data_IF_528987660969
#
_entry.id   IF_528987660969
#
_cell.length_a   1.000
_cell.length_b   1.000
_cell.length_c   1.000
_cell.angle_alpha   90.00
_cell.angle_beta   90.00
_cell.angle_gamma   90.00
#
_symmetry.space_group_name_H-M   'P 1'
#
loop_
_entity.id
_entity.type
_entity.pdbx_description
1 polymer ?
#
# COMPACT_ATOMS: atom_id res chain seq x y z
N UNK A 1 5.39 9.19 -15.05
CA UNK A 1 5.02 8.35 -14.26
C UNK A 1 5.14 8.55 -12.65
N UNK A 2 6.39 9.35 -11.81
CA UNK A 2 5.99 9.96 -10.57
C UNK A 2 5.15 10.36 -10.41
N UNK A 3 4.29 11.58 -11.28
CA UNK A 3 3.66 12.61 -11.28
C UNK A 3 2.09 11.50 -11.39
N UNK A 4 2.18 10.38 -12.24
CA UNK A 4 1.08 9.28 -12.39
C UNK A 4 0.72 8.98 -10.89
N UNK A 5 2.31 8.26 -10.56
CA UNK A 5 1.89 7.88 -8.78
C UNK A 5 1.56 8.73 -7.88
N UNK A 6 2.06 9.52 -7.72
CA UNK A 6 1.40 11.04 -7.03
C UNK A 6 -0.06 10.93 -7.28
N UNK A 7 -0.61 11.18 -8.08
CA UNK A 7 -1.86 11.26 -8.70
C UNK A 7 -2.47 10.12 -7.99
N UNK A 8 -2.01 9.11 -8.55
CA UNK A 8 -2.77 7.84 -7.73
C UNK A 8 -3.12 7.88 -6.31
N UNK A 9 -2.15 8.19 -5.88
CA UNK A 9 -1.92 7.77 -4.48
C UNK A 9 -2.97 9.23 -3.31
N UNK A 10 -2.99 10.40 -4.32
CA UNK A 10 -4.09 11.28 -3.62
C UNK A 10 -5.61 10.33 -4.24
N UNK A 11 -5.81 10.00 -5.32
CA UNK A 11 -6.75 9.24 -5.75
C UNK A 11 -7.19 7.75 -4.73
N UNK A 12 -6.21 7.11 -4.27
CA UNK A 12 -6.18 6.16 -3.28
C UNK A 12 -7.51 5.98 -2.34
N UNK A 13 -7.99 7.12 -1.90
CA UNK A 13 -8.60 7.35 -0.94
C UNK A 13 -10.35 6.34 -1.79
N UNK A 14 -10.04 6.15 -2.73
CA UNK A 14 -10.91 5.47 -3.69
C UNK A 14 -11.78 4.60 -4.08
N UNK A 15 -10.45 3.90 -5.06
CA UNK A 15 -10.66 2.16 -5.20
C UNK A 15 -9.14 1.78 -5.44
N UNK A 16 -8.84 0.78 -4.96
CA UNK A 16 -7.93 -0.29 -5.34
C UNK A 16 -7.49 -0.99 -6.31
N UNK A 17 -9.06 -1.20 -7.08
CA UNK A 17 -9.62 -2.05 -8.17
C UNK A 17 -9.43 -1.41 -9.34
N UNK A 18 -8.49 -0.06 -9.63
CA UNK A 18 -8.96 0.46 -10.87
C UNK A 18 -7.76 -0.36 -11.82
N UNK A 19 -8.21 -0.57 -12.83
CA UNK A 19 -7.53 -0.83 -13.74
C UNK A 19 -6.14 -0.22 -14.35
N UNK A 20 -6.06 1.48 -13.95
CA UNK A 20 -5.04 1.98 -13.75
C UNK A 20 -4.07 1.85 -12.63
N UNK A 21 -4.38 1.17 -12.04
CA UNK A 21 -3.74 0.60 -10.63
C UNK A 21 -2.70 -0.34 -10.63
N UNK A 22 -3.56 -1.33 -11.26
CA UNK A 22 -3.03 -2.53 -11.81
C UNK A 22 -1.81 -2.43 -13.04
N UNK A 23 -2.38 -1.49 -13.90
CA UNK A 23 -1.22 -0.73 -14.96
C UNK A 23 -0.10 -0.13 -14.42
N UNK A 24 -0.07 0.51 -13.84
CA UNK A 24 0.92 1.30 -12.99
C UNK A 24 2.06 0.57 -12.12
N UNK A 25 1.39 -0.34 -11.35
CA UNK A 25 2.00 -1.73 -10.59
C UNK A 25 3.19 -2.44 -11.41
N UNK A 26 2.27 -2.75 -12.65
CA UNK A 26 3.02 -3.90 -13.80
C UNK A 26 4.10 -2.92 -14.73
N UNK A 27 3.99 -1.64 -14.76
CA UNK A 27 5.03 -0.87 -15.41
C UNK A 27 6.35 -0.68 -14.80
N UNK A 28 5.84 -0.47 -13.06
CA UNK A 28 6.69 -0.18 -12.06
C UNK A 28 7.59 -1.35 -11.48
N UNK A 29 7.10 -2.35 -11.83
CA UNK A 29 7.99 -3.82 -11.80
C UNK A 29 8.96 -3.60 -13.39
N UNK A 30 8.09 -3.97 -14.18
CA UNK A 30 8.84 -3.47 -15.51
C UNK A 30 10.77 -2.88 -15.31
N UNK A 31 9.33 -1.61 -14.93
CA UNK A 31 11.43 -0.89 -15.09
C UNK A 31 11.93 -0.75 -14.01
N UNK A 32 11.80 -1.49 -12.32
CA UNK A 32 12.67 -2.06 -11.27
C UNK A 32 13.55 -3.62 -12.07
N UNK A 33 12.84 -4.05 -12.79
CA UNK A 33 13.10 -5.26 -13.24
C UNK A 33 14.38 -4.96 -14.74
N UNK A 34 13.99 -3.76 -15.60
CA UNK A 34 14.62 -3.18 -16.33
C UNK A 34 16.36 -2.26 -15.88
N UNK A 35 16.47 -1.86 -14.66
CA UNK A 35 17.16 -1.34 -14.29
C UNK A 35 18.68 -2.33 -13.33
N UNK A 36 17.54 -3.43 -12.88
CA UNK A 36 18.53 -4.48 -12.76
C UNK A 36 19.27 -5.34 -13.28
N UNK A 37 18.48 -4.99 -14.59
CA UNK A 37 19.40 -5.62 -16.05
C UNK A 37 20.26 -4.72 -15.73
N UNK A 38 19.88 -3.15 -16.45
CA UNK A 38 21.32 -2.43 -16.68
C UNK A 38 21.75 -1.84 -15.18
N UNK A 39 22.12 -2.57 -14.29
CA UNK A 39 23.05 -2.76 -13.14
C UNK A 39 23.56 -4.17 -13.80
N UNK A 40 23.46 -4.78 -14.17
CA UNK A 40 24.05 -6.07 -14.41
C UNK A 40 24.81 -5.58 -15.85
N UNK A 41 24.39 -5.20 -17.00
CA UNK A 41 25.56 -4.97 -18.33
C UNK A 41 26.36 -3.65 -17.60
N UNK A 42 26.19 -3.14 -16.55
CA UNK A 42 27.23 -2.05 -15.94
C UNK A 42 28.30 -2.50 -15.71
N UNK A 43 28.01 -3.49 -14.81
CA UNK A 43 29.19 -4.66 -13.84
C UNK A 43 29.80 -5.66 -14.45
N UNK A 44 29.02 -5.59 -16.00
CA UNK A 44 29.87 -7.13 -17.02
C UNK A 44 30.98 -5.61 -17.54
N UNK A 45 30.57 -4.65 -18.31
CA UNK A 45 31.33 -3.70 -18.72
C UNK A 45 32.41 -3.83 -18.41
N UNK A 46 32.56 -3.12 -16.88
CA UNK A 46 33.75 -3.28 -16.13
C UNK A 46 34.40 -4.20 -15.65
N UNK A 47 33.73 -5.76 -15.75
CA UNK A 47 34.61 -6.98 -15.92
C UNK A 47 35.59 -7.20 -17.13
N UNK A 48 35.06 -6.71 -17.84
CA UNK A 48 35.33 -7.25 -19.41
C UNK A 48 36.95 -6.84 -19.27
N UNK A 49 37.77 -7.40 -19.66
CA UNK A 49 39.84 -7.32 -20.12
C UNK A 49 39.81 -6.09 -20.81
N UNK A 50 40.54 -4.79 -19.64
CA UNK A 50 40.96 -3.92 -19.80
C UNK A 50 42.44 -3.44 -20.56
N UNK A 51 42.75 -3.69 -21.80
CA UNK A 51 43.97 -4.20 -22.38
C UNK A 51 45.12 -2.67 -22.70
N UNK A 52 44.27 -1.97 -21.95
CA UNK A 52 44.76 -0.32 -22.32
C UNK A 52 44.24 0.19 -21.13
N UNK A 53 45.64 1.42 -20.61
CA UNK A 53 44.66 1.95 -19.22
C UNK A 53 43.60 3.27 -19.86
N UNK A 54 43.82 3.54 -21.34
CA UNK A 54 42.60 4.26 -21.74
C UNK A 54 41.10 3.52 -21.65
N UNK A 55 41.33 2.11 -22.24
CA UNK A 55 40.10 0.93 -22.00
C UNK A 55 39.67 1.22 -20.55
N UNK A 56 40.56 0.94 -19.34
CA UNK A 56 40.05 1.22 -17.92
C UNK A 56 39.16 2.11 -17.60
N UNK A 57 40.25 3.56 -17.85
CA UNK A 57 39.33 4.79 -17.57
C UNK A 57 37.85 4.41 -18.10
N UNK A 58 38.25 4.43 -19.17
CA UNK A 58 36.42 4.67 -19.91
C UNK A 58 35.57 3.31 -19.70
N UNK A 59 35.91 2.13 -18.77
CA UNK A 59 34.78 1.40 -18.24
C UNK A 59 34.79 2.16 -16.33
N UNK A 60 35.47 2.43 -15.85
CA UNK A 60 35.61 3.03 -14.99
C UNK A 60 34.12 4.55 -14.83
N UNK A 61 34.65 5.50 -16.25
CA UNK A 61 33.50 6.45 -16.10
C UNK A 61 32.54 5.80 -16.85
N UNK A 62 32.20 4.74 -17.61
CA UNK A 62 30.91 4.27 -17.64
C UNK A 62 30.51 3.92 -16.21
N UNK A 63 30.80 3.02 -15.44
CA UNK A 63 30.49 2.76 -14.52
C UNK A 63 29.78 3.80 -13.52
N UNK A 64 31.03 5.19 -13.47
CA UNK A 64 30.61 5.99 -12.73
C UNK A 64 29.08 6.89 -12.54
N UNK A 65 29.02 6.98 -14.10
CA UNK A 65 27.85 7.82 -14.70
C UNK A 65 26.86 6.80 -14.84
N UNK A 66 26.70 5.54 -15.22
CA UNK A 66 26.06 4.92 -14.57
C UNK A 66 25.03 4.77 -13.05
N UNK A 67 26.16 4.34 -12.06
CA UNK A 67 25.80 4.42 -10.86
C UNK A 67 24.76 6.24 -10.41
N UNK A 68 25.27 7.28 -10.98
CA UNK A 68 25.03 8.83 -11.00
C UNK A 68 23.04 8.34 -11.46
N UNK A 69 23.55 7.71 -12.77
CA UNK A 69 21.88 7.43 -13.26
C UNK A 69 20.69 6.81 -12.39
N UNK A 70 21.21 5.60 -12.10
CA UNK A 70 20.66 4.64 -10.80
C UNK A 70 20.47 5.30 -9.82
N UNK A 71 21.21 6.08 -9.14
CA UNK A 71 20.85 6.71 -7.67
C UNK A 71 19.57 7.81 -7.69
N UNK A 72 19.62 8.63 -9.15
CA UNK A 72 18.57 9.48 -9.70
C UNK A 72 17.58 8.94 -9.65
N UNK A 73 16.88 7.52 -10.20
CA UNK A 73 15.90 7.18 -10.63
C UNK A 73 15.96 5.78 -10.01
N UNK A 74 16.12 5.08 -9.37
CA UNK A 74 16.08 3.92 -8.38
C UNK A 74 15.43 4.42 -7.22
N UNK A 75 16.29 5.45 -6.43
CA UNK A 75 15.80 5.89 -5.33
C UNK A 75 14.41 6.34 -5.04
N UNK A 76 13.75 7.18 -5.85
CA UNK A 76 12.24 7.02 -5.86
C UNK A 76 11.46 6.12 -5.76
N UNK A 77 11.79 4.88 -6.53
CA UNK A 77 11.54 3.88 -7.37
C UNK A 77 11.40 2.86 -5.71
N UNK A 78 12.56 2.37 -5.17
CA UNK A 78 12.96 1.56 -4.51
C UNK A 78 11.81 2.09 -2.64
N UNK A 79 11.83 3.73 -2.44
CA UNK A 79 10.89 3.77 -1.43
C UNK A 79 9.63 3.80 -1.35
N UNK A 80 8.90 3.63 -2.45
CA UNK A 80 7.52 3.79 -2.58
C UNK A 80 6.68 2.47 -1.80
N UNK A 81 7.57 0.63 -2.27
CA UNK A 81 6.56 -0.21 -1.38
C UNK A 81 6.98 0.32 0.30
N UNK A 82 8.00 0.88 0.82
CA UNK A 82 7.93 1.20 2.22
C UNK A 82 6.77 2.48 2.56
N UNK A 83 6.52 3.55 1.58
CA UNK A 83 5.43 4.27 1.73
C UNK A 83 3.80 3.29 1.67
N UNK A 84 3.53 2.83 0.61
CA UNK A 84 2.50 2.08 0.38
C UNK A 84 2.44 0.46 1.04
N UNK A 85 3.37 0.09 2.40
CA UNK A 85 2.96 -0.75 3.19
C UNK A 85 2.22 0.04 3.94
N UNK A 86 0.87 -0.91 3.88
CA UNK A 86 -0.22 -0.45 5.40
C UNK A 86 0.28 -0.80 6.72
N UNK A 87 0.82 -0.29 7.45
CA UNK A 87 1.37 -0.53 9.14
C UNK A 87 -0.06 -1.85 9.16
N UNK A 88 0.89 -2.78 10.00
CA UNK A 88 0.35 -3.87 10.32
C UNK A 88 -0.79 -3.68 11.24
N UNK A 89 -0.39 -3.14 12.04
CA UNK A 89 -1.55 -2.31 13.34
C UNK A 89 -2.46 -2.05 12.43
N UNK A 90 -2.50 -0.60 11.41
CA UNK A 90 -3.69 -0.11 10.87
C UNK A 90 -4.23 -1.07 9.97
N UNK A 91 -3.87 -2.41 9.26
CA UNK A 91 -4.72 -3.37 8.51
C UNK A 91 -5.35 -3.81 9.58
N UNK A 92 -5.37 -4.17 10.73
CA UNK A 92 -5.56 -4.62 11.85
C UNK A 92 -7.05 -4.29 12.59
N UNK A 93 -6.77 -2.40 12.71
CA UNK A 93 -7.75 -1.96 13.02
C UNK A 93 -8.73 -1.86 12.16
N UNK A 94 -8.41 -2.10 11.19
CA UNK A 94 -9.58 -1.57 9.68
C UNK A 94 -10.30 -2.80 9.75
N UNK A 95 -9.92 -3.93 9.49
CA UNK A 95 -10.49 -4.88 9.72
C UNK A 95 -11.19 -5.60 10.70
N UNK A 96 -10.67 -4.82 12.32
CA UNK A 96 -11.32 -5.24 13.27
C UNK A 96 -12.93 -3.93 13.29
N UNK A 97 -12.70 -2.81 12.56
CA UNK A 97 -13.80 -1.78 12.64
C UNK A 97 -14.68 -2.33 11.43
N UNK A 98 -14.21 -3.17 10.21
CA UNK A 98 -15.31 -3.83 9.82
C UNK A 98 -15.85 -4.76 10.66
N UNK A 99 -15.58 -5.51 11.05
CA UNK A 99 -16.19 -6.46 12.31
C UNK A 99 -17.46 -6.15 12.94
N UNK A 100 -17.17 -4.68 13.86
CA UNK A 100 -18.02 -4.52 14.89
C UNK A 100 -19.35 -3.33 13.86
N UNK A 101 -18.72 -2.97 12.47
CA UNK A 101 -19.87 -2.48 11.38
C UNK A 101 -20.84 -3.72 11.18
N UNK A 102 -20.26 -5.01 10.81
CA UNK A 102 -21.29 -5.75 10.52
C UNK A 102 -21.77 -6.57 11.98
N UNK A 103 -21.60 -6.63 13.12
CA UNK A 103 -21.75 -6.43 14.15
C UNK A 103 -23.10 -6.05 14.07
N UNK A 104 -23.06 -4.61 14.24
CA UNK A 104 -23.87 -3.01 14.40
C UNK A 104 -25.22 -3.20 13.53
N UNK A 105 -24.86 -4.14 12.52
CA UNK A 105 -25.87 -4.49 11.20
C UNK A 105 -26.69 -5.64 11.93
N UNK A 106 -25.92 -6.55 12.52
CA UNK A 106 -27.02 -7.84 13.04
C UNK A 106 -27.55 -7.34 13.97
N UNK A 107 -26.98 -6.77 15.08
CA UNK A 107 -27.53 -6.10 16.24
C UNK A 107 -29.04 -5.64 15.95
N UNK A 108 -28.81 -4.70 15.23
CA UNK A 108 -30.15 -3.55 14.74
C UNK A 108 -31.13 -4.94 14.13
N UNK A 109 -30.78 -5.68 13.47
CA UNK A 109 -31.59 -7.39 12.89
C UNK A 109 -32.50 -7.65 14.55
N UNK A 110 -31.46 -8.13 14.82
CA UNK A 110 -32.44 -8.76 15.95
C UNK A 110 -33.19 -7.60 16.98
N UNK A 111 -32.76 -6.87 17.15
CA UNK A 111 -33.64 -5.46 17.55
C UNK A 111 -34.79 -5.55 17.07
N UNK A 112 -35.26 -5.48 15.52
CA UNK A 112 -36.12 -5.72 14.67
C UNK A 112 -37.34 -6.59 15.05
N UNK A 113 -36.47 -7.88 14.83
CA UNK A 113 -37.05 -9.18 15.03
C UNK A 113 -37.57 -9.40 16.86
N UNK A 114 -37.17 -8.75 17.61
CA UNK A 114 -37.10 -8.73 19.40
C UNK A 114 -38.74 -7.74 18.86
N UNK A 115 -38.62 -7.01 18.62
CA UNK A 115 -39.49 -5.79 18.24
C UNK A 115 -41.09 -6.40 17.86
N UNK A 116 -40.68 -7.10 16.65
CA UNK A 116 -41.94 -7.83 16.53
C UNK A 116 -42.61 -9.04 17.16
N UNK A 117 -41.49 -9.54 18.23
CA UNK A 117 -41.85 -10.37 18.66
C UNK A 117 -42.26 -10.08 20.68
N UNK A 118 -42.64 -8.76 20.54
CA UNK A 118 -42.64 -8.38 21.97
C UNK A 118 -42.32 -8.80 22.92
N UNK A 119 -40.64 -8.82 22.57
CA UNK A 119 -39.69 -9.00 23.80
C UNK A 119 -38.88 -7.80 24.41
N UNK A 120 -39.52 -7.06 24.83
CA UNK A 120 -38.93 -6.13 25.49
C UNK A 120 -37.94 -5.56 26.22
N UNK A 121 -38.13 -6.64 27.28
CA UNK A 121 -36.44 -6.79 27.48
C UNK A 121 -35.23 -7.57 26.84
N UNK A 122 -35.67 -7.97 25.71
CA UNK A 122 -34.47 -8.54 25.09
C UNK A 122 -34.14 -7.21 23.93
N UNK A 123 -34.97 -6.57 23.76
CA UNK A 123 -35.19 -4.86 23.09
C UNK A 123 -34.22 -3.99 23.41
N UNK A 124 -34.32 -3.92 24.75
CA UNK A 124 -33.69 -3.54 25.98
C UNK A 124 -32.35 -3.32 25.77
N UNK A 125 -31.92 -5.17 25.84
CA UNK A 125 -30.55 -5.39 26.41
C UNK A 125 -29.54 -5.22 24.79
N UNK A 126 -30.14 -5.65 24.22
CA UNK A 126 -29.68 -5.38 22.52
C UNK A 126 -29.42 -3.88 21.93
N UNK A 127 -30.10 -3.01 22.95
CA UNK A 127 -29.63 -1.30 22.82
C UNK A 127 -29.20 -1.05 23.17
N UNK A 128 -28.61 -1.48 24.55
CA UNK A 128 -27.15 -0.96 25.21
C UNK A 128 -25.82 -1.98 24.79
N UNK A 129 -26.32 -3.03 24.01
CA UNK A 129 -25.24 -3.31 23.36
C UNK A 129 -24.48 -2.88 21.94
N UNK A 130 -25.63 -2.12 21.33
CA UNK A 130 -25.75 -1.49 20.23
C UNK A 130 -24.93 -0.06 20.33
N UNK A 131 -25.01 0.65 21.67
CA UNK A 131 -24.89 1.81 21.96
C UNK A 131 -23.15 1.27 22.63
N UNK A 132 -22.90 0.09 22.83
CA UNK A 132 -21.56 -0.17 23.24
C UNK A 132 -20.97 -0.21 22.13
N UNK A 133 -21.69 -0.84 21.00
CA UNK A 133 -20.86 -1.00 19.55
C UNK A 133 -20.41 0.53 19.10
N UNK A 134 -21.40 1.17 19.08
CA UNK A 134 -21.04 2.67 18.44
C UNK A 134 -19.99 2.99 19.16
N UNK A 135 -19.51 3.11 20.41
CA UNK A 135 -18.54 3.89 21.21
C UNK A 135 -17.08 3.22 20.80
N UNK A 136 -17.04 1.72 20.43
CA UNK A 136 -16.34 1.17 20.06
C UNK A 136 -15.67 1.47 18.62
N UNK A 137 -17.00 1.61 17.77
CA UNK A 137 -16.72 2.37 16.23
C UNK A 137 -15.76 3.67 16.39
N UNK A 138 -16.23 4.21 17.35
CA UNK A 138 -15.62 6.02 17.52
C UNK A 138 -14.11 5.72 18.09
N UNK A 139 -13.99 4.80 18.75
CA UNK A 139 -12.73 4.65 19.38
C UNK A 139 -11.70 4.11 18.14
N UNK A 140 -12.34 3.44 17.35
CA UNK A 140 -11.29 2.79 16.06
C UNK A 140 -11.40 3.65 15.02
N UNK A 141 -12.28 4.81 14.99
CA UNK A 141 -12.02 6.11 14.03
C UNK A 141 -11.34 6.85 14.18
N UNK A 142 -11.33 7.15 15.33
CA UNK A 142 -10.33 8.29 16.27
C UNK A 142 -8.72 7.49 15.93
N UNK A 143 -8.63 6.09 16.31
CA UNK A 143 -7.17 5.31 16.13
C UNK A 143 -6.65 4.98 14.38
N UNK A 144 -7.92 5.41 13.85
CA UNK A 144 -7.57 5.26 12.33
C UNK A 144 -7.03 6.61 11.47
N UNK A 145 -7.45 7.51 12.02
CA UNK A 145 -6.90 9.18 11.87
C UNK A 145 -5.66 9.40 12.11
#
# INVERSE_FOLDING_TARGET
FHQLILALEKEKALNRTSESFLRASQIRKSLLDNFALYDTLVKSIKALPARSPCMKRLQTNICAASNIYLQQNMLPLQMLPRILKEKPERKQLKQQLETYLEQTRLVEGFIRDAEREGKYDDVKTLKASLDELHGEIENLRAKLD
#
